data_IF_691148209833
#
_entry.id   IF_691148209833
#
_cell.length_a   1.000
_cell.length_b   1.000
_cell.length_c   1.000
_cell.angle_alpha   90.00
_cell.angle_beta   90.00
_cell.angle_gamma   90.00
#
_symmetry.space_group_name_H-M   'P 1'
#
loop_
_entity.id
_entity.type
_entity.pdbx_description
1 polymer ?
#
# COMPACT_ATOMS: atom_id res chain seq x y z
N UNK A 1 -7.27 -10.86 29.38
CA UNK A 1 -6.25 -9.78 28.30
C UNK A 1 -6.42 -10.76 27.13
N UNK A 2 -7.15 -9.64 25.86
CA UNK A 2 -7.17 -10.09 25.04
C UNK A 2 -6.02 -10.20 23.77
N UNK A 3 -5.37 -11.31 23.60
CA UNK A 3 -3.91 -11.44 22.97
C UNK A 3 -4.29 -10.54 21.69
N UNK A 4 -2.90 -9.30 21.58
CA UNK A 4 -3.14 -8.89 20.59
C UNK A 4 -3.36 -8.95 19.49
N UNK A 5 -2.27 -10.22 19.43
CA UNK A 5 -1.90 -10.51 17.64
C UNK A 5 -3.14 -11.19 17.59
N UNK A 6 -3.62 -12.29 18.10
CA UNK A 6 -5.05 -12.80 18.06
C UNK A 6 -5.89 -11.66 17.41
N UNK A 7 -5.93 -10.65 18.37
CA UNK A 7 -7.17 -9.46 18.10
C UNK A 7 -6.90 -9.16 16.56
N UNK A 8 -5.73 -8.95 15.97
CA UNK A 8 -5.11 -8.25 14.82
C UNK A 8 -5.40 -9.46 13.89
N UNK A 9 -5.05 -10.34 13.82
CA UNK A 9 -5.21 -11.76 13.10
C UNK A 9 -6.74 -11.77 12.46
N UNK A 10 -7.41 -12.20 13.64
CA UNK A 10 -9.10 -12.24 13.80
C UNK A 10 -9.91 -10.52 12.93
N UNK A 11 -9.04 -9.66 12.82
CA UNK A 11 -9.70 -8.24 12.36
C UNK A 11 -9.47 -8.82 10.62
N UNK A 12 -8.22 -8.60 10.59
CA UNK A 12 -7.46 -9.12 9.42
C UNK A 12 -8.14 -10.01 8.61
N UNK A 13 -8.22 -11.16 8.81
CA UNK A 13 -9.09 -12.16 8.31
C UNK A 13 -10.78 -11.68 8.15
N UNK A 14 -11.51 -10.94 9.46
CA UNK A 14 -12.85 -10.42 8.85
C UNK A 14 -12.57 -9.34 7.74
N UNK A 15 -11.61 -8.70 7.38
CA UNK A 15 -11.57 -7.60 6.39
C UNK A 15 -11.31 -8.04 4.89
N UNK A 16 -10.78 -9.95 5.20
CA UNK A 16 -10.20 -10.27 3.94
C UNK A 16 -11.83 -10.88 3.27
N UNK A 17 -12.21 -11.37 4.39
CA UNK A 17 -13.59 -12.18 4.51
C UNK A 17 -14.45 -11.14 3.75
N UNK A 18 -14.49 -9.75 3.81
CA UNK A 18 -15.46 -8.72 3.81
C UNK A 18 -15.04 -8.52 2.15
N UNK A 19 -13.79 -8.61 2.09
CA UNK A 19 -12.74 -8.10 0.77
C UNK A 19 -13.52 -9.22 -0.55
N UNK A 20 -13.96 -10.64 -0.08
CA UNK A 20 -14.20 -11.80 -0.82
C UNK A 20 -12.64 -12.10 -0.74
N UNK A 21 -11.72 -12.19 -0.45
CA UNK A 21 -10.37 -12.67 -0.54
C UNK A 21 -10.46 -13.74 0.11
N UNK A 22 -9.71 -14.97 0.18
CA UNK A 22 -9.03 -15.99 0.65
C UNK A 22 -8.10 -15.15 1.86
N UNK A 23 -8.10 -16.17 3.02
CA UNK A 23 -7.08 -15.71 3.90
C UNK A 23 -6.91 -17.09 4.61
N UNK A 24 -5.64 -17.29 4.19
CA UNK A 24 -4.74 -18.88 4.59
C UNK A 24 -3.33 -18.17 5.79
N UNK A 25 -3.44 -19.25 6.65
CA UNK A 25 -2.55 -19.44 7.45
C UNK A 25 -0.81 -19.48 6.82
N UNK A 26 0.03 -19.36 6.93
CA UNK A 26 1.56 -19.14 6.40
C UNK A 26 2.55 -19.57 7.23
N UNK A 27 2.44 -20.47 7.83
CA UNK A 27 3.36 -20.36 9.34
C UNK A 27 5.24 -20.51 8.82
N UNK A 28 5.04 -21.00 7.98
CA UNK A 28 6.70 -20.77 7.02
C UNK A 28 7.31 -19.68 6.79
N UNK A 29 6.10 -18.61 6.85
CA UNK A 29 6.70 -17.34 6.31
C UNK A 29 7.04 -16.60 7.68
N UNK A 30 6.45 -17.52 9.09
CA UNK A 30 6.78 -16.98 10.52
C UNK A 30 7.84 -18.21 10.56
N UNK A 31 8.46 -18.86 10.01
CA UNK A 31 10.06 -19.53 10.50
C UNK A 31 11.03 -18.73 10.99
N UNK A 32 11.56 -19.14 11.92
CA UNK A 32 13.48 -19.04 12.18
C UNK A 32 14.37 -19.10 11.16
N UNK A 33 14.09 -20.41 10.37
CA UNK A 33 15.13 -20.52 9.75
C UNK A 33 14.99 -20.30 8.33
N UNK A 34 15.93 -19.96 7.20
CA UNK A 34 15.54 -19.85 5.87
C UNK A 34 15.61 -20.60 5.48
N UNK A 35 14.45 -21.11 4.05
CA UNK A 35 14.12 -22.25 3.02
C UNK A 35 15.70 -22.25 2.85
N UNK A 36 15.91 -24.37 2.71
CA UNK A 36 17.10 -24.60 2.33
C UNK A 36 18.64 -24.64 3.35
N UNK A 37 17.82 -24.25 4.72
CA UNK A 37 18.78 -23.88 6.18
C UNK A 37 20.03 -22.99 5.43
N UNK A 38 20.02 -21.95 4.33
CA UNK A 38 20.98 -21.20 3.96
C UNK A 38 20.70 -20.16 5.05
N UNK A 39 21.83 -20.08 6.15
CA UNK A 39 22.05 -18.92 7.16
C UNK A 39 21.31 -18.89 8.16
N UNK A 40 21.13 -20.44 8.65
CA UNK A 40 20.94 -21.08 9.83
C UNK A 40 21.87 -20.58 11.06
N UNK A 41 23.17 -20.25 10.99
CA UNK A 41 24.52 -19.18 11.23
C UNK A 41 24.40 -17.86 11.62
N UNK A 42 23.48 -17.25 10.58
CA UNK A 42 23.44 -15.59 10.81
C UNK A 42 22.10 -15.12 11.02
N UNK A 43 21.00 -15.80 11.55
CA UNK A 43 19.89 -15.03 12.56
C UNK A 43 19.66 -16.13 13.97
N UNK A 44 20.43 -15.56 14.68
CA UNK A 44 20.11 -16.18 15.89
C UNK A 44 18.66 -15.74 16.43
N UNK A 45 17.75 -16.44 17.34
CA UNK A 45 17.06 -16.03 17.47
C UNK A 45 16.04 -15.11 18.24
N UNK A 46 17.39 -14.06 18.64
CA UNK A 46 17.34 -12.88 19.19
C UNK A 46 17.06 -11.48 18.50
N UNK A 47 17.23 -12.10 17.14
CA UNK A 47 17.20 -11.46 16.18
C UNK A 47 16.00 -11.48 15.58
N UNK A 48 15.09 -12.27 15.66
CA UNK A 48 13.67 -12.26 15.45
C UNK A 48 12.47 -12.07 16.30
N UNK A 49 11.45 -11.50 16.14
CA UNK A 49 10.31 -11.25 16.68
C UNK A 49 9.40 -12.66 17.06
N UNK A 50 9.27 -12.38 18.73
CA UNK A 50 8.57 -13.05 19.54
C UNK A 50 7.66 -13.42 19.09
N UNK A 51 6.28 -12.86 18.91
CA UNK A 51 5.33 -12.75 18.41
C UNK A 51 5.16 -12.19 16.87
N UNK A 52 4.28 -12.98 16.40
CA UNK A 52 4.25 -12.79 14.94
C UNK A 52 3.31 -14.16 14.27
N UNK A 53 2.27 -13.63 13.24
CA UNK A 53 1.45 -14.56 12.51
C UNK A 53 1.68 -14.50 11.11
N UNK A 54 1.91 -14.83 10.27
CA UNK A 54 1.76 -15.06 8.91
C UNK A 54 0.52 -15.60 8.01
N UNK A 55 0.31 -14.71 7.05
CA UNK A 55 -1.21 -14.82 6.26
C UNK A 55 -1.08 -14.82 4.71
N UNK A 56 -1.66 -15.22 4.20
CA UNK A 56 -1.91 -14.94 2.59
C UNK A 56 -3.22 -14.06 2.81
N UNK A 57 -3.54 -13.42 1.90
CA UNK A 57 -4.70 -12.89 1.63
C UNK A 57 -4.90 -12.95 -0.02
N UNK A 58 -5.54 -13.60 -0.31
CA UNK A 58 -5.32 -13.43 -2.02
C UNK A 58 -3.97 -13.83 -2.86
N UNK A 59 -3.26 -12.71 -3.35
CA UNK A 59 -1.44 -13.38 -3.77
C UNK A 59 -0.96 -12.56 -2.72
N UNK A 60 -1.32 -11.87 -1.44
CA UNK A 60 -0.21 -11.16 -0.98
C UNK A 60 0.02 -11.46 0.59
N UNK A 61 1.44 -11.88 0.83
CA UNK A 61 1.54 -12.26 1.65
C UNK A 61 1.63 -11.08 2.90
N UNK A 62 1.36 -11.49 4.23
CA UNK A 62 1.55 -10.26 5.03
C UNK A 62 1.78 -11.22 6.17
N UNK A 63 2.80 -10.07 6.74
CA UNK A 63 3.35 -10.57 8.24
C UNK A 63 2.35 -9.66 9.76
N UNK A 64 1.88 -10.07 10.66
CA UNK A 64 0.99 -9.03 11.29
C UNK A 64 2.30 -9.34 12.55
N UNK A 65 2.53 -8.51 13.16
CA UNK A 65 3.04 -8.20 14.20
C UNK A 65 2.74 -6.72 15.26
N UNK A 66 3.55 -7.33 16.34
CA UNK A 66 3.35 -6.16 18.01
C UNK A 66 4.46 -5.39 18.11
N UNK A 67 4.15 -4.01 18.14
CA UNK A 67 4.78 -2.97 18.58
C UNK A 67 4.88 -2.81 20.20
N UNK A 68 5.93 -2.69 20.74
CA UNK A 68 6.30 -2.48 22.43
C UNK A 68 5.05 -1.77 22.86
N UNK A 69 5.20 -1.59 24.33
CA UNK A 69 4.10 -1.01 24.98
C UNK A 69 4.11 0.46 25.50
N UNK A 70 5.80 0.69 25.61
CA UNK A 70 5.79 2.26 25.26
C UNK A 70 6.03 2.83 24.07
N UNK A 71 6.23 4.40 23.95
CA UNK A 71 6.44 4.94 22.89
C UNK A 71 8.39 5.22 22.80
N UNK A 72 8.80 4.34 23.11
CA UNK A 72 10.17 4.19 23.28
C UNK A 72 10.89 4.30 21.86
N UNK A 73 11.81 5.54 20.91
CA UNK A 73 12.65 5.30 20.11
C UNK A 73 13.32 4.01 20.01
N UNK A 74 13.79 3.75 20.85
CA UNK A 74 15.06 2.21 20.59
C UNK A 74 14.10 1.21 21.09
N UNK A 75 13.38 0.84 21.44
CA UNK A 75 12.00 0.04 21.30
C UNK A 75 11.92 -0.07 20.11
N UNK A 76 11.18 1.06 19.75
CA UNK A 76 10.03 0.92 18.31
C UNK A 76 11.56 0.42 17.11
N UNK A 77 12.17 0.81 16.99
CA UNK A 77 13.39 0.59 16.17
C UNK A 77 14.12 -0.70 16.16
N UNK A 78 14.46 -1.19 17.30
CA UNK A 78 14.81 -2.38 17.82
C UNK A 78 13.71 -3.71 17.33
N UNK A 79 12.38 -3.22 17.72
CA UNK A 79 10.88 -4.17 16.87
C UNK A 79 11.24 -4.60 15.77
N UNK A 80 11.25 -3.12 14.97
CA UNK A 80 10.91 -3.10 13.49
C UNK A 80 12.29 -3.63 12.91
N UNK A 81 13.34 -3.52 13.37
CA UNK A 81 14.57 -4.69 13.39
C UNK A 81 14.59 -6.15 13.08
N UNK A 82 14.10 -6.31 14.17
CA UNK A 82 13.50 -7.63 13.88
C UNK A 82 12.94 -8.30 12.92
N UNK A 83 11.28 -7.39 12.74
CA UNK A 83 9.95 -7.39 12.07
C UNK A 83 10.82 -7.81 10.36
N UNK A 84 11.93 -6.61 9.97
CA UNK A 84 12.38 -6.41 9.34
C UNK A 84 13.72 -8.13 8.34
N UNK A 85 14.40 -8.19 9.92
CA UNK A 85 14.99 -9.48 9.49
C UNK A 85 14.17 -10.92 9.38
N UNK A 86 12.59 -10.82 9.95
CA UNK A 86 11.79 -11.61 9.63
C UNK A 86 11.29 -11.82 8.42
N UNK A 87 10.95 -10.70 7.58
CA UNK A 87 10.71 -10.62 6.08
C UNK A 87 11.71 -10.49 5.68
N UNK A 88 13.12 -11.05 5.50
CA UNK A 88 14.04 -11.51 5.16
C UNK A 88 14.33 -12.49 4.98
N UNK A 89 13.51 -13.39 6.17
CA UNK A 89 13.46 -15.13 6.12
C UNK A 89 12.28 -15.24 5.50
N UNK A 90 10.97 -14.79 5.69
CA UNK A 90 10.09 -14.51 4.73
C UNK A 90 10.08 -14.83 3.35
N UNK A 91 11.12 -14.16 2.74
CA UNK A 91 11.12 -13.66 1.50
C UNK A 91 11.94 -15.08 0.54
N UNK A 92 12.29 -15.81 1.69
CA UNK A 92 13.66 -17.28 1.09
C UNK A 92 12.12 -18.67 0.60
N UNK A 93 10.48 -18.03 1.32
CA UNK A 93 9.78 -18.85 0.98
C UNK A 93 9.18 -18.31 0.03
N UNK A 94 9.07 -17.38 -0.54
CA UNK A 94 7.87 -16.89 -1.49
C UNK A 94 9.12 -16.93 -3.03
N UNK A 95 7.83 -16.97 -3.92
CA UNK A 95 8.57 -16.73 -5.22
C UNK A 95 8.84 -15.32 -5.48
N UNK A 96 9.57 -14.52 -6.15
CA UNK A 96 10.26 -13.39 -6.73
C UNK A 96 9.43 -12.29 -6.66
N UNK A 97 8.27 -12.68 -7.25
CA UNK A 97 6.91 -12.06 -7.58
C UNK A 97 5.91 -11.29 -6.51
N UNK A 98 6.07 -12.78 -5.63
CA UNK A 98 5.23 -12.41 -3.97
C UNK A 98 6.11 -11.52 -2.88
N UNK A 99 7.44 -12.35 -3.19
CA UNK A 99 8.31 -11.45 -2.54
C UNK A 99 8.31 -9.69 -2.55
N UNK A 100 8.23 -9.26 -3.51
CA UNK A 100 7.39 -7.97 -3.82
C UNK A 100 6.69 -7.14 -3.13
N UNK A 101 5.51 -8.39 -3.12
CA UNK A 101 4.08 -7.98 -2.35
C UNK A 101 3.94 -8.40 -0.86
N UNK A 102 5.32 -8.30 -0.22
CA UNK A 102 5.27 -8.83 1.19
C UNK A 102 4.84 -7.36 2.01
N UNK A 103 3.57 -7.50 2.80
CA UNK A 103 3.45 -6.47 3.67
C UNK A 103 3.93 -6.93 5.37
N UNK A 104 3.93 -6.27 6.14
CA UNK A 104 4.06 -5.86 7.30
C UNK A 104 3.36 -5.43 8.15
N UNK A 105 2.38 -5.69 8.77
CA UNK A 105 1.24 -4.66 9.57
C UNK A 105 1.25 -5.40 11.02
N UNK A 106 1.74 -3.95 11.49
CA UNK A 106 1.99 -3.93 13.10
C UNK A 106 0.90 -3.16 13.83
N UNK A 107 0.51 -3.43 15.03
CA UNK A 107 -0.31 -2.90 15.86
C UNK A 107 0.67 -2.64 17.16
N UNK A 108 0.02 -1.33 17.91
CA UNK A 108 0.11 -0.63 18.71
C UNK A 108 -0.16 -0.76 19.82
N UNK A 109 0.00 -0.54 21.17
CA UNK A 109 -1.08 -0.57 22.08
C UNK A 109 -2.19 0.02 22.12
N UNK A 110 -2.96 -0.44 23.05
CA UNK A 110 -4.44 -0.02 23.12
C UNK A 110 -4.51 1.88 23.79
N UNK A 111 -4.94 2.70 22.96
CA UNK A 111 -4.79 4.03 23.34
C UNK A 111 -4.10 4.96 22.48
N UNK A 112 -2.79 3.93 21.46
CA UNK A 112 -2.10 4.39 21.37
C UNK A 112 -2.57 5.66 19.93
N UNK A 113 -3.37 5.47 19.51
CA UNK A 113 -4.13 6.33 18.30
C UNK A 113 -4.34 7.72 18.69
N UNK A 114 -4.13 8.33 19.75
CA UNK A 114 -4.80 9.28 20.96
C UNK A 114 -3.33 10.27 21.05
N UNK A 115 -2.58 9.03 21.52
CA UNK A 115 -0.49 9.53 21.55
C UNK A 115 -0.25 10.58 20.53
N UNK A 116 0.15 11.57 20.61
CA UNK A 116 1.36 12.53 19.65
C UNK A 116 2.56 11.32 19.48
N UNK A 117 3.04 10.59 20.03
CA UNK A 117 4.25 10.56 20.34
C UNK A 117 4.20 8.96 19.37
N UNK A 118 3.35 8.22 19.84
CA UNK A 118 2.90 6.89 18.93
C UNK A 118 2.41 7.30 17.63
N UNK A 119 1.86 8.53 17.33
CA UNK A 119 1.52 8.76 15.77
C UNK A 119 3.15 9.43 15.18
N UNK A 120 3.43 9.87 15.73
CA UNK A 120 4.94 9.80 14.89
C UNK A 120 5.80 9.26 15.28
N UNK A 121 6.04 8.02 16.09
CA UNK A 121 6.73 6.86 15.87
C UNK A 121 6.29 6.00 14.49
N UNK A 122 4.49 5.65 14.54
CA UNK A 122 4.22 4.96 13.61
C UNK A 122 4.38 5.82 12.44
N UNK A 123 4.36 6.45 11.79
CA UNK A 123 4.53 7.29 10.69
C UNK A 123 5.96 7.12 10.60
N UNK A 124 7.17 7.08 11.25
CA UNK A 124 7.98 7.09 11.28
C UNK A 124 8.58 5.54 10.87
N UNK A 125 7.72 4.71 11.09
CA UNK A 125 7.87 2.90 10.74
C UNK A 125 7.25 3.03 9.67
N UNK A 126 6.24 3.25 8.47
CA UNK A 126 5.80 3.04 7.38
C UNK A 126 6.48 3.69 6.51
N UNK A 127 7.45 5.01 6.57
CA UNK A 127 8.16 5.74 6.21
C UNK A 127 9.37 4.80 5.65
N UNK A 128 9.97 3.87 6.35
CA UNK A 128 10.84 2.56 6.28
C UNK A 128 10.31 1.48 5.06
N UNK A 129 10.42 1.55 3.49
CA UNK A 129 9.91 0.62 3.34
C UNK A 129 10.82 -0.33 2.71
N UNK A 130 12.22 -0.23 3.56
CA UNK A 130 12.97 -1.58 3.49
C UNK A 130 12.71 -2.96 3.69
N UNK A 131 13.03 -3.98 2.66
CA UNK A 131 12.41 -5.20 2.72
C UNK A 131 10.42 -5.55 2.54
N UNK A 132 9.82 -4.81 3.38
CA UNK A 132 8.50 -5.10 3.33
C UNK A 132 7.70 -3.76 3.07
N UNK A 133 6.62 -3.19 2.91
CA UNK A 133 5.90 -2.16 2.96
C UNK A 133 5.09 -2.48 4.14
N UNK A 134 5.35 -1.45 5.31
CA UNK A 134 4.46 -1.96 6.80
C UNK A 134 3.29 -0.44 6.91
N UNK A 135 2.58 -1.13 7.64
CA UNK A 135 1.40 -0.26 8.03
C UNK A 135 1.29 -0.60 9.25
N UNK A 136 1.10 0.16 10.17
CA UNK A 136 0.82 0.97 11.48
C UNK A 136 -0.57 1.11 12.05
N UNK A 137 -1.44 -0.23 12.20
CA UNK A 137 -2.70 0.67 13.18
C UNK A 137 -2.45 0.69 14.85
N UNK A 138 -2.87 1.92 15.35
CA UNK A 138 -3.02 2.39 16.41
C UNK A 138 -4.34 2.29 16.94
N UNK A 139 -4.61 1.37 17.77
CA UNK A 139 -6.06 0.95 18.61
C UNK A 139 -6.54 1.75 19.44
N UNK A 140 -7.88 2.80 19.19
CA UNK A 140 -8.04 3.09 20.74
C UNK A 140 -8.11 2.52 21.99
N UNK A 141 -8.40 2.93 22.59
CA UNK A 141 -8.38 2.46 24.42
C UNK A 141 -9.79 1.68 24.73
N UNK A 142 -10.65 2.45 23.95
CA UNK A 142 -12.17 2.13 24.00
C UNK A 142 -12.54 0.57 22.93
N UNK A 143 -13.29 -0.44 23.11
CA UNK A 143 -13.00 -1.35 22.39
C UNK A 143 -14.72 -0.93 21.66
N UNK A 144 -15.59 -0.37 21.98
CA UNK A 144 -16.24 -0.25 20.64
C UNK A 144 -15.97 0.47 19.47
N UNK A 145 -14.69 2.16 20.03
CA UNK A 145 -14.33 2.43 18.39
C UNK A 145 -13.24 1.82 17.89
N UNK A 146 -12.76 0.57 18.41
CA UNK A 146 -11.99 -0.34 17.46
C UNK A 146 -11.79 -0.79 15.94
N UNK A 147 -13.37 -0.81 15.81
CA UNK A 147 -13.94 -1.50 14.62
C UNK A 147 -13.52 -0.19 13.49
N UNK A 148 -14.18 1.22 14.09
CA UNK A 148 -14.21 2.33 13.24
C UNK A 148 -12.37 2.44 12.99
N UNK A 149 -11.78 2.47 13.90
CA UNK A 149 -10.38 2.75 13.50
C UNK A 149 -9.65 1.24 12.82
N UNK A 150 -9.99 0.11 13.00
CA UNK A 150 -9.53 -1.06 12.19
C UNK A 150 -9.67 -0.13 10.50
N UNK A 151 -11.29 -0.28 10.55
CA UNK A 151 -11.94 -0.10 9.12
C UNK A 151 -10.98 1.37 8.36
N UNK A 152 -10.78 2.58 8.82
CA UNK A 152 -9.45 3.46 8.57
C UNK A 152 -8.24 2.82 8.19
N UNK A 153 -7.56 2.04 8.98
CA UNK A 153 -6.38 1.20 8.53
C UNK A 153 -6.07 0.27 7.43
N UNK A 154 -7.67 -0.27 7.49
CA UNK A 154 -7.55 -0.76 6.07
C UNK A 154 -8.02 -0.32 4.89
N UNK A 155 -8.25 0.53 5.26
CA UNK A 155 -8.93 1.91 3.99
C UNK A 155 -7.26 2.29 3.42
N UNK A 156 -6.00 1.95 4.27
CA UNK A 156 -4.72 2.45 3.80
C UNK A 156 -4.29 1.38 3.06
N UNK A 157 -4.32 0.13 3.29
CA UNK A 157 -4.04 -1.18 2.64
C UNK A 157 -4.21 -1.65 1.07
N UNK A 158 -3.92 -3.00 0.51
CA UNK A 158 -4.69 -3.14 -0.38
C UNK A 158 -6.05 -3.73 -0.45
N UNK A 159 -6.58 -3.93 1.12
CA UNK A 159 -8.29 -4.45 0.89
C UNK A 159 -9.03 -3.44 0.54
N UNK A 160 -8.56 -2.00 0.44
CA UNK A 160 -9.45 -1.01 0.47
C UNK A 160 -9.77 -1.26 -1.05
N UNK A 161 -9.20 -2.22 -2.00
CA UNK A 161 -9.35 -2.15 -3.44
C UNK A 161 -9.74 -1.01 -4.15
N UNK A 162 -9.23 0.53 -4.01
CA UNK A 162 -10.20 1.67 -4.71
C UNK A 162 -9.79 1.15 -5.83
N UNK A 163 -9.06 0.33 -7.20
CA UNK A 163 -9.62 -0.08 -7.94
C UNK A 163 -10.67 -0.81 -9.00
N UNK A 164 -11.68 -0.78 -7.83
CA UNK A 164 -12.64 -1.95 -7.33
C UNK A 164 -13.96 -0.75 -7.24
N UNK A 165 -13.83 0.15 -6.49
CA UNK A 165 -14.69 1.47 -6.15
C UNK A 165 -15.30 2.14 -6.96
N UNK A 166 -14.76 2.25 -7.80
CA UNK A 166 -14.94 3.15 -9.20
C UNK A 166 -16.07 2.15 -10.11
N UNK A 167 -17.40 2.59 -10.14
CA UNK A 167 -17.91 1.84 -10.94
C UNK A 167 -17.37 2.07 -12.11
N UNK A 168 -17.77 1.38 -13.38
CA UNK A 168 -17.30 2.07 -14.69
C UNK A 168 -17.57 2.93 -14.92
N UNK A 169 -17.21 4.15 -15.02
CA UNK A 169 -17.25 5.58 -15.54
C UNK A 169 -17.35 4.75 -16.88
N UNK A 170 -18.24 5.31 -17.59
CA UNK A 170 -18.44 5.02 -19.01
C UNK A 170 -17.09 6.35 -19.20
N UNK A 171 -16.28 5.32 -20.45
CA UNK A 171 -14.93 5.67 -20.94
C UNK A 171 -14.92 7.10 -20.88
N UNK A 172 -15.88 7.76 -21.00
CA UNK A 172 -15.73 9.32 -21.51
C UNK A 172 -15.14 10.54 -20.10
N UNK A 173 -15.63 9.67 -19.11
CA UNK A 173 -15.14 10.46 -17.66
C UNK A 173 -13.68 9.88 -16.93
N UNK A 174 -12.69 9.09 -17.40
CA UNK A 174 -11.71 9.59 -17.83
C UNK A 174 -10.87 10.52 -18.23
N UNK A 175 -11.99 11.90 -18.45
CA UNK A 175 -11.68 12.76 -19.00
C UNK A 175 -10.61 13.78 -18.49
N UNK A 176 -9.62 13.33 -18.59
CA UNK A 176 -8.61 14.61 -18.87
C UNK A 176 -9.07 15.39 -20.31
N UNK A 177 -9.78 15.37 -21.08
CA UNK A 177 -10.60 15.48 -21.94
C UNK A 177 -11.13 16.80 -21.18
N UNK A 178 -12.01 16.73 -20.32
CA UNK A 178 -12.70 17.89 -19.64
C UNK A 178 -11.36 19.12 -19.00
N UNK A 179 -10.18 18.45 -18.52
CA UNK A 179 -9.59 18.92 -18.16
C UNK A 179 -8.43 20.55 -19.20
N UNK A 180 -8.23 19.38 -20.07
CA UNK A 180 -7.72 20.02 -21.35
C UNK A 180 -8.53 21.01 -22.48
N UNK A 181 -9.45 20.41 -22.42
CA UNK A 181 -11.24 21.54 -22.78
C UNK A 181 -10.90 23.11 -21.89
N UNK A 182 -11.16 22.56 -20.78
CA UNK A 182 -10.85 23.98 -19.78
C UNK A 182 -9.81 24.44 -19.60
N UNK A 183 -8.71 24.34 -20.06
CA UNK A 183 -7.20 25.02 -20.70
C UNK A 183 -7.24 25.55 -21.74
N UNK A 184 -7.06 24.70 -22.67
CA UNK A 184 -7.69 25.21 -23.94
C UNK A 184 -8.89 26.29 -23.98
N UNK A 185 -9.88 26.14 -23.32
CA UNK A 185 -10.82 27.77 -23.46
C UNK A 185 -10.30 28.82 -22.70
N UNK A 186 -9.45 28.79 -21.83
CA UNK A 186 -8.44 29.63 -20.96
C UNK A 186 -7.29 30.39 -22.06
N UNK A 187 -7.01 29.35 -23.02
CA UNK A 187 -5.92 29.82 -23.73
C UNK A 187 -6.86 30.09 -25.23
N UNK A 188 -7.92 30.24 -24.87
CA UNK A 188 -8.55 31.09 -26.43
C UNK A 188 -8.47 30.02 -27.62
N UNK A 189 -8.43 28.49 -27.31
CA UNK A 189 -8.24 27.57 -28.33
C UNK A 189 -10.07 27.28 -29.09
N UNK A 190 -10.19 27.50 -29.68
CA UNK A 190 -11.38 27.22 -30.63
C UNK A 190 -12.12 26.05 -30.19
N UNK A 191 -13.13 25.83 -30.57
CA UNK A 191 -13.39 24.21 -30.39
C UNK A 191 -13.02 23.31 -31.29
N UNK A 192 -12.77 23.87 -32.30
CA UNK A 192 -12.67 22.95 -33.71
C UNK A 192 -11.60 23.03 -33.71
N UNK A 193 -10.34 23.85 -33.13
CA UNK A 193 -9.14 23.30 -33.32
C UNK A 193 -8.49 22.15 -31.92
N UNK A 194 -9.42 22.46 -31.33
CA UNK A 194 -9.23 21.12 -30.06
C UNK A 194 -9.59 19.96 -30.24
N UNK A 195 -10.74 20.09 -31.54
CA UNK A 195 -11.35 18.56 -32.02
C UNK A 195 -10.43 17.89 -33.14
N UNK A 196 -9.68 19.04 -33.84
CA UNK A 196 -8.59 18.70 -34.54
C UNK A 196 -7.17 18.06 -33.62
N UNK A 197 -7.06 18.40 -32.97
CA UNK A 197 -6.04 18.48 -32.14
C UNK A 197 -6.27 16.90 -31.48
N UNK A 198 -7.43 16.66 -30.62
CA UNK A 198 -7.86 15.59 -30.52
C UNK A 198 -7.85 14.17 -31.24
N UNK A 199 -8.16 14.55 -32.48
CA UNK A 199 -8.21 13.71 -33.40
C UNK A 199 -6.76 13.06 -33.56
N UNK A 200 -5.22 14.19 -33.85
CA UNK A 200 -4.42 14.16 -34.24
C UNK A 200 -4.10 13.27 -32.76
N UNK A 201 -3.84 13.49 -31.96
CA UNK A 201 -3.44 12.74 -30.49
C UNK A 201 -4.35 11.55 -30.47
N UNK A 202 -4.92 11.02 -31.10
CA UNK A 202 -5.71 9.96 -31.10
C UNK A 202 -5.14 8.57 -32.28
N UNK A 203 -3.91 9.35 -32.90
CA UNK A 203 -3.98 8.42 -34.65
C UNK A 203 -2.91 8.11 -34.15
N UNK A 204 -2.91 6.59 -34.09
CA UNK A 204 -1.59 5.83 -34.20
C UNK A 204 -0.67 5.85 -34.64
N UNK A 205 -0.73 6.50 -36.07
CA UNK A 205 0.41 7.00 -37.17
C UNK A 205 1.58 8.23 -35.98
N UNK A 206 0.99 8.66 -34.71
CA UNK A 206 1.80 9.19 -33.87
C UNK A 206 2.19 9.26 -33.10
N UNK A 207 3.53 8.13 -33.15
CA UNK A 207 3.92 6.95 -31.69
C UNK A 207 5.13 8.03 -30.99
N UNK A 208 5.52 8.71 -31.19
CA UNK A 208 6.72 9.59 -31.37
C UNK A 208 6.80 11.03 -30.97
N UNK A 209 6.52 11.47 -30.06
CA UNK A 209 6.13 12.96 -29.63
C UNK A 209 6.53 14.28 -30.65
N UNK A 210 8.21 13.76 -31.03
CA UNK A 210 8.02 15.41 -31.72
C UNK A 210 6.72 15.61 -33.07
N UNK A 211 7.11 14.47 -33.42
CA UNK A 211 6.25 14.39 -34.82
C UNK A 211 4.89 14.81 -34.57
N UNK A 212 3.89 14.30 -33.66
CA UNK A 212 2.79 14.41 -32.95
C UNK A 212 2.75 16.29 -33.22
N UNK A 213 3.31 17.05 -32.03
CA UNK A 213 4.13 18.02 -31.58
C UNK A 213 4.15 19.39 -32.65
N UNK A 214 4.95 18.88 -33.92
CA UNK A 214 4.76 19.51 -35.16
C UNK A 214 3.22 19.82 -36.10
N UNK A 215 2.48 18.81 -36.01
CA UNK A 215 0.95 18.27 -36.73
C UNK A 215 0.08 19.40 -35.93
N UNK A 216 0.67 19.15 -34.44
CA UNK A 216 -0.33 20.20 -33.65
C UNK A 216 -0.31 21.64 -34.18
N UNK A 217 1.22 21.81 -33.82
CA UNK A 217 1.47 23.34 -34.73
C UNK A 217 1.50 23.66 -35.77
N UNK A 218 1.01 22.68 -37.05
CA UNK A 218 0.46 23.36 -38.00
C UNK A 218 -1.16 23.19 -38.16
N UNK A 219 -2.04 22.75 -37.39
CA UNK A 219 -3.06 22.98 -37.08
C UNK A 219 -3.33 24.12 -36.01
N UNK A 220 -2.78 24.45 -35.64
CA UNK A 220 -3.21 26.50 -35.01
C UNK A 220 -2.89 27.21 -35.91
N UNK A 221 -4.41 27.37 -35.62
CA UNK A 221 -4.30 28.98 -37.04
C UNK A 221 -3.59 29.98 -36.49
N UNK A 222 -2.98 30.49 -37.49
CA UNK A 222 -2.48 32.13 -37.00
C UNK A 222 -3.08 33.07 -37.10
N UNK A 223 -2.79 33.08 -35.20
CA UNK A 223 -3.82 34.15 -34.92
C UNK A 223 -3.09 35.60 -35.54
N UNK A 224 -4.13 36.31 -36.38
CA UNK A 224 -3.85 37.24 -36.93
C UNK A 224 -3.43 38.61 -36.15
N UNK A 225 -2.79 39.21 -35.98
CA UNK A 225 -2.59 40.07 -35.38
C UNK A 225 -3.61 41.60 -34.65
#
# INVERSE_FOLDING_TARGET
>A
MTDRLAELAERTEAAAKAANLLCDPRPELASRNFRGGAGEEALQGAHLPLHIRALFIGRYPVLLGLLPDAPDVALVREAVRRYRNQGVVARSYLPTEQALDLQLWLQGPPGSDVDAEWRALALAVERDDRVARKLVWLPPAALEERDAAFTAFIGRSFLARPWKALPPQPAGQLDRLSAVVAVATDLNITPEVLDVWLKLAADDDYEDGPPLVDALIEAWPELEP
#
